data_IF_642391594613
#
_entry.id   IF_642391594613
#
_cell.length_a   1.000
_cell.length_b   1.000
_cell.length_c   1.000
_cell.angle_alpha   90.00
_cell.angle_beta   90.00
_cell.angle_gamma   90.00
#
_symmetry.space_group_name_H-M   'P 1'
#
loop_
_entity.id
_entity.type
_entity.pdbx_description
1 polymer ?
#
# COMPACT_ATOMS: atom_id res chain seq x y z
N UNK A 1 2.29 21.31 1.54
CA UNK A 1 3.55 21.89 1.43
C UNK A 1 4.42 22.22 0.22
N UNK A 2 4.26 23.12 -0.27
CA UNK A 2 4.58 23.51 -1.59
C UNK A 2 6.28 23.72 -2.04
N UNK A 3 6.80 23.88 -1.04
CA UNK A 3 8.48 24.21 -1.26
C UNK A 3 8.64 23.02 -1.06
N UNK A 4 9.93 22.91 -1.28
CA UNK A 4 10.82 21.09 -1.25
C UNK A 4 11.79 21.48 0.00
N UNK A 5 12.08 22.70 0.39
CA UNK A 5 12.98 22.54 1.49
C UNK A 5 12.40 22.54 2.96
N UNK A 6 11.26 23.51 2.77
CA UNK A 6 10.37 23.19 4.03
C UNK A 6 9.55 21.79 4.43
N UNK A 7 9.19 21.13 3.00
CA UNK A 7 8.84 19.99 3.18
C UNK A 7 9.96 18.99 4.05
N UNK A 8 11.41 19.28 3.50
CA UNK A 8 12.54 18.14 4.05
C UNK A 8 12.64 18.36 5.14
N UNK A 9 12.49 20.14 5.75
CA UNK A 9 12.62 20.03 7.31
C UNK A 9 11.79 19.66 8.12
N UNK A 10 10.41 19.66 7.70
CA UNK A 10 9.26 19.48 8.68
C UNK A 10 9.09 17.76 8.37
N UNK A 11 9.74 16.87 7.53
CA UNK A 11 9.63 15.28 7.71
C UNK A 11 11.14 15.38 8.37
N UNK A 12 12.22 15.84 8.49
CA UNK A 12 12.93 15.44 9.46
C UNK A 12 12.83 15.87 11.20
N UNK A 13 12.12 16.56 10.99
CA UNK A 13 11.61 17.18 12.40
C UNK A 13 10.95 16.07 13.08
N UNK A 14 9.59 15.00 12.59
CA UNK A 14 9.17 13.89 12.42
C UNK A 14 9.81 13.07 12.98
N UNK A 15 11.02 12.21 11.93
CA UNK A 15 12.11 11.42 12.28
C UNK A 15 12.85 11.78 12.95
N UNK A 16 13.43 12.94 13.27
CA UNK A 16 14.61 13.00 14.27
C UNK A 16 13.78 12.65 15.68
N UNK A 17 12.26 12.48 15.77
CA UNK A 17 11.64 12.01 16.93
C UNK A 17 10.64 10.69 16.85
N UNK A 18 11.69 9.65 16.34
CA UNK A 18 11.42 8.37 16.50
C UNK A 18 10.27 8.00 15.04
N UNK A 19 9.74 9.33 14.17
CA UNK A 19 8.64 8.40 13.68
C UNK A 19 9.50 7.48 12.31
N UNK A 20 8.58 6.07 12.12
CA UNK A 20 9.24 4.90 11.76
C UNK A 20 8.70 5.04 10.34
N UNK A 21 7.85 6.25 9.57
CA UNK A 21 7.56 5.90 8.32
C UNK A 21 6.87 7.18 7.84
N UNK A 22 7.21 7.46 6.51
CA UNK A 22 6.81 8.76 5.81
C UNK A 22 5.35 8.65 5.10
N UNK A 23 3.98 9.15 5.87
CA UNK A 23 2.75 8.84 5.06
C UNK A 23 1.68 8.89 5.99
N UNK A 24 0.43 9.07 5.31
CA UNK A 24 0.23 8.87 4.07
C UNK A 24 0.43 10.13 3.00
N UNK A 25 1.02 9.85 2.12
CA UNK A 25 1.38 10.67 1.10
C UNK A 25 0.76 10.85 -0.01
N UNK A 26 -0.42 11.97 0.34
CA UNK A 26 -1.68 12.59 -0.56
C UNK A 26 -1.08 13.98 -1.96
N UNK A 27 -0.48 13.73 -2.66
CA UNK A 27 -0.19 14.90 -3.12
C UNK A 27 -0.60 14.52 -4.84
N UNK A 28 -1.42 15.61 -5.31
CA UNK A 28 -1.81 15.76 -6.72
C UNK A 28 -0.55 15.49 -7.60
N UNK A 29 0.23 14.93 -7.83
CA UNK A 29 1.25 15.11 -8.64
C UNK A 29 1.33 13.42 -9.17
N UNK A 30 2.16 13.18 -10.35
CA UNK A 30 2.68 11.97 -10.89
C UNK A 30 3.45 11.40 -9.64
N UNK A 31 3.24 9.84 -9.96
CA UNK A 31 3.74 8.62 -9.19
C UNK A 31 5.69 8.62 -9.11
N UNK A 32 5.86 9.78 -10.43
CA UNK A 32 7.29 9.36 -10.79
C UNK A 32 7.80 10.94 -11.10
N UNK A 33 7.84 11.64 -9.72
CA UNK A 33 7.69 13.43 -10.13
C UNK A 33 9.03 13.85 -9.09
N UNK A 34 9.34 14.66 -9.61
CA UNK A 34 10.46 15.13 -8.67
C UNK A 34 10.22 15.38 -7.64
N UNK A 35 8.66 15.94 -6.88
CA UNK A 35 8.24 16.19 -5.87
C UNK A 35 8.39 14.55 -4.70
N UNK A 36 7.59 13.56 -5.49
CA UNK A 36 7.70 11.95 -4.56
C UNK A 36 9.34 11.71 -4.65
N UNK A 37 10.04 11.93 -5.71
CA UNK A 37 11.40 11.71 -5.35
C UNK A 37 12.18 12.67 -4.05
N UNK A 38 11.87 13.96 -4.29
CA UNK A 38 12.47 14.77 -2.66
C UNK A 38 11.70 13.86 -1.56
N UNK A 39 10.51 13.35 -1.54
CA UNK A 39 10.37 12.63 -0.37
C UNK A 39 10.94 11.41 0.26
N UNK A 40 11.04 10.43 -1.20
CA UNK A 40 11.94 9.10 -1.13
C UNK A 40 13.43 9.34 -0.85
N UNK A 41 14.13 10.35 -1.19
CA UNK A 41 15.45 11.16 -0.87
C UNK A 41 15.67 10.90 0.61
N UNK A 42 14.15 11.87 1.59
CA UNK A 42 14.73 11.26 2.94
C UNK A 42 13.93 10.44 3.21
N UNK A 43 13.27 9.57 3.11
CA UNK A 43 12.74 8.20 3.23
C UNK A 43 14.25 7.57 3.68
N UNK A 44 14.84 7.82 2.31
CA UNK A 44 16.20 6.47 2.28
C UNK A 44 17.70 7.34 3.35
N UNK A 45 17.37 8.21 3.52
CA UNK A 45 18.39 9.06 4.59
C UNK A 45 18.16 8.58 5.86
N UNK A 46 16.89 8.37 6.26
CA UNK A 46 16.56 7.87 7.68
C UNK A 46 16.02 6.44 7.24
N UNK A 47 16.01 5.65 6.55
CA UNK A 47 16.18 4.24 6.51
C UNK A 47 14.90 3.83 6.65
N UNK A 48 13.64 4.81 6.32
CA UNK A 48 12.22 4.41 6.91
C UNK A 48 11.39 3.96 5.47
N UNK A 49 10.03 3.11 5.11
CA UNK A 49 9.31 3.32 4.41
C UNK A 49 8.40 4.62 3.81
N UNK A 50 8.12 4.38 3.10
CA UNK A 50 7.03 5.24 2.42
C UNK A 50 5.75 5.12 2.04
N UNK A 51 4.26 5.44 2.41
CA UNK A 51 3.28 4.97 2.05
C UNK A 51 2.84 6.28 1.41
N UNK A 52 2.24 5.73 0.14
CA UNK A 52 1.74 6.54 -1.13
C UNK A 52 -0.09 5.89 -1.07
N UNK A 53 -0.61 7.02 -0.87
CA UNK A 53 -1.90 6.77 -1.43
C UNK A 53 -2.28 7.09 -3.51
N UNK A 54 -3.02 6.03 -3.82
CA UNK A 54 -2.54 6.28 -5.53
C UNK A 54 -4.28 6.27 -5.59
N UNK A 55 -4.80 7.21 -6.12
CA UNK A 55 -6.17 7.60 -6.68
C UNK A 55 -6.22 8.30 -8.06
N UNK A 56 -7.16 7.78 -8.97
CA UNK A 56 -6.64 7.96 -9.93
C UNK A 56 -7.56 9.77 -10.35
N UNK A 57 -6.83 10.72 -11.15
CA UNK A 57 -7.13 12.01 -10.87
C UNK A 57 -6.95 13.07 -9.90
N UNK A 58 -6.68 12.36 -8.42
CA UNK A 58 -6.94 12.79 -7.33
C UNK A 58 -5.30 13.13 -6.65
N UNK A 59 -4.52 11.88 -6.89
CA UNK A 59 -3.48 11.45 -5.75
C UNK A 59 -2.30 10.21 -6.68
N UNK A 60 -0.98 11.26 -6.36
CA UNK A 60 -0.08 9.77 -6.81
C UNK A 60 -0.02 9.66 -8.30
N UNK A 61 -0.48 10.39 -9.49
CA UNK A 61 -1.06 9.89 -10.62
C UNK A 61 0.07 8.95 -11.71
N UNK A 62 -0.83 8.27 -12.21
CA UNK A 62 0.02 7.38 -13.67
C UNK A 62 0.75 6.04 -12.76
N UNK A 63 -0.19 5.18 -11.48
CA UNK A 63 0.82 4.36 -11.14
C UNK A 63 1.66 3.62 -12.09
N UNK A 64 0.88 3.24 -13.64
CA UNK A 64 1.92 2.16 -14.47
C UNK A 64 3.30 3.10 -14.33
N UNK A 65 3.84 3.81 -14.17
CA UNK A 65 4.72 4.81 -14.51
C UNK A 65 5.98 4.79 -12.92
N UNK A 66 4.71 3.67 -11.86
CA UNK A 66 5.72 3.60 -10.36
C UNK A 66 6.80 2.94 -10.28
N UNK A 67 7.07 2.17 -11.58
CA UNK A 67 8.11 1.25 -11.35
C UNK A 67 9.51 2.13 -11.49
N UNK A 68 9.30 3.64 -12.26
CA UNK A 68 10.39 4.10 -12.17
C UNK A 68 10.57 4.63 -11.10
N UNK A 69 9.91 5.37 -10.06
CA UNK A 69 10.45 5.43 -8.15
C UNK A 69 11.35 4.00 -7.80
N UNK A 70 10.43 3.50 -7.79
CA UNK A 70 11.06 1.92 -7.27
C UNK A 70 12.41 1.92 -7.99
N UNK A 71 12.74 1.56 -9.13
CA UNK A 71 14.09 2.00 -9.51
C UNK A 71 15.28 2.35 -9.16
N UNK A 72 14.75 3.97 -9.18
CA UNK A 72 15.86 5.21 -8.76
C UNK A 72 16.00 4.89 -7.31
N UNK A 73 15.28 4.17 -6.42
CA UNK A 73 15.54 4.39 -5.01
C UNK A 73 15.07 2.91 -4.22
N UNK A 74 16.07 1.92 -4.97
CA UNK A 74 16.30 0.60 -4.34
C UNK A 74 15.88 0.43 -2.55
N UNK A 75 16.67 1.32 -2.22
CA UNK A 75 16.45 0.94 -1.13
C UNK A 75 15.51 1.50 -0.12
N UNK A 76 14.61 2.19 -0.56
CA UNK A 76 13.43 2.66 0.12
C UNK A 76 12.73 1.71 -0.18
N UNK A 77 11.57 1.44 1.21
CA UNK A 77 10.39 0.29 0.50
C UNK A 77 9.16 1.30 0.42
N UNK A 78 8.62 0.96 0.37
CA UNK A 78 7.62 1.68 -0.79
C UNK A 78 5.78 1.05 -0.82
N UNK A 79 4.94 1.36 0.02
CA UNK A 79 3.65 0.84 0.55
C UNK A 79 2.64 1.49 -0.28
N UNK A 80 2.19 0.60 -1.43
CA UNK A 80 0.53 0.83 -1.72
C UNK A 80 -0.34 1.01 -0.78
N UNK A 81 -1.38 2.23 -1.34
CA UNK A 81 -2.78 1.85 -0.11
C UNK A 81 -3.43 2.71 -1.43
N UNK A 82 -4.59 2.45 -1.41
CA UNK A 82 -5.77 3.22 -1.63
C UNK A 82 -6.42 2.47 -3.07
N UNK A 83 -7.50 3.23 -3.59
CA UNK A 83 -8.67 2.82 -4.55
C UNK A 83 -7.92 2.07 -6.37
N UNK A 84 -6.67 3.36 -6.40
CA UNK A 84 -6.25 2.83 -7.93
C UNK A 84 -4.67 2.05 -7.42
N UNK A 85 -4.28 1.66 -5.98
CA UNK A 85 -3.59 0.84 -6.03
C UNK A 85 -4.37 -0.59 -5.86
N UNK A 86 -5.46 -0.47 -5.47
CA UNK A 86 -6.36 -1.98 -5.09
C UNK A 86 -6.80 -2.58 -6.19
N UNK A 87 -7.29 -1.57 -7.35
CA UNK A 87 -8.40 -1.74 -8.82
C UNK A 87 -7.37 -2.14 -9.40
N UNK A 88 -6.03 -1.89 -9.41
CA UNK A 88 -4.77 -2.15 -10.60
C UNK A 88 -4.23 -3.41 -10.17
N UNK A 89 -4.81 -4.63 -9.05
CA UNK A 89 -4.59 -6.19 -9.07
C UNK A 89 -5.53 -6.71 -10.39
N UNK A 90 -6.64 -6.08 -10.71
CA UNK A 90 -7.09 -6.60 -12.03
C UNK A 90 -6.28 -6.02 -13.41
N UNK A 91 -6.07 -6.64 -14.33
CA UNK A 91 -5.12 -6.44 -15.48
C UNK A 91 -6.53 -5.05 -16.33
N UNK A 92 -7.59 -5.27 -16.37
CA UNK A 92 -8.93 -5.20 -16.65
C UNK A 92 -9.21 -3.63 -16.13
N UNK A 93 -8.60 -3.50 -15.21
CA UNK A 93 -9.41 -2.35 -14.21
C UNK A 93 -9.61 -0.95 -15.15
N UNK A 94 -10.40 -0.15 -14.52
CA UNK A 94 -10.96 0.80 -15.33
C UNK A 94 -11.09 1.93 -14.42
N UNK A 95 -10.01 2.99 -14.93
CA UNK A 95 -8.82 3.58 -13.67
C UNK A 95 -10.37 4.39 -12.76
N UNK A 96 -11.07 4.87 -13.53
CA UNK A 96 -12.49 6.05 -12.47
C UNK A 96 -13.37 5.24 -12.00
N UNK A 97 -13.17 3.97 -11.93
CA UNK A 97 -13.97 3.01 -10.92
C UNK A 97 -13.31 2.52 -9.66
N UNK A 98 -13.55 3.13 -8.78
CA UNK A 98 -12.91 2.91 -7.32
C UNK A 98 -12.79 2.05 -6.27
N UNK A 99 -14.17 1.48 -6.72
CA UNK A 99 -14.41 0.10 -6.18
C UNK A 99 -14.97 -1.14 -6.43
N UNK A 100 -14.11 -1.44 -7.78
CA UNK A 100 -14.96 -2.54 -8.75
C UNK A 100 -14.89 -3.94 -8.10
N UNK A 101 -16.32 -4.51 -9.29
CA UNK A 101 -16.52 -5.28 -8.26
C UNK A 101 -16.48 -6.52 -9.14
N UNK A 102 -17.24 -8.27 -9.19
CA UNK A 102 -16.25 -8.94 -9.66
C UNK A 102 -15.17 -9.67 -10.14
N UNK A 103 -15.48 -10.46 -10.49
CA UNK A 103 -14.11 -11.58 -11.09
C UNK A 103 -12.85 -10.69 -10.96
N UNK A 104 -11.43 -10.81 -11.13
CA UNK A 104 -10.53 -10.31 -11.15
C UNK A 104 -9.66 -10.95 -12.37
N UNK A 105 -8.94 -10.11 -13.29
CA UNK A 105 -7.96 -10.67 -14.28
C UNK A 105 -6.75 -10.55 -13.79
N UNK A 106 -6.05 -11.77 -13.95
CA UNK A 106 -4.34 -11.63 -12.79
C UNK A 106 -3.66 -10.96 -14.09
N UNK A 107 -2.50 -10.77 -13.36
CA UNK A 107 -1.70 -10.00 -14.00
C UNK A 107 -1.98 -8.17 -14.26
N UNK A 108 -2.60 -7.46 -12.97
CA UNK A 108 -2.76 -5.97 -12.80
C UNK A 108 -1.26 -5.57 -12.77
N UNK A 109 -1.41 -4.23 -12.55
CA UNK A 109 0.13 -3.48 -12.53
C UNK A 109 0.36 -3.66 -10.80
N UNK A 110 -0.58 -3.53 -10.02
CA UNK A 110 -0.07 -4.06 -8.25
C UNK A 110 0.59 -5.72 -8.68
N UNK A 111 -0.06 -6.21 -9.08
CA UNK A 111 0.34 -7.90 -9.02
C UNK A 111 1.92 -7.83 -9.65
N UNK A 112 1.91 -7.19 -11.22
CA UNK A 112 3.52 -6.92 -11.83
C UNK A 112 4.69 -5.94 -10.48
N UNK A 113 3.87 -5.22 -9.83
CA UNK A 113 4.89 -4.28 -9.25
C UNK A 113 5.40 -5.01 -8.47
N UNK A 114 4.75 -6.05 -7.41
CA UNK A 114 4.52 -6.44 -6.11
C UNK A 114 5.63 -7.70 -6.48
N UNK A 115 5.61 -8.15 -7.84
CA UNK A 115 6.33 -9.32 -8.37
C UNK A 115 7.93 -8.89 -8.65
N UNK A 116 7.62 -8.00 -9.53
CA UNK A 116 8.83 -7.41 -9.61
C UNK A 116 10.33 -6.26 -8.82
N UNK A 117 9.47 -6.11 -7.67
CA UNK A 117 10.05 -4.94 -6.95
C UNK A 117 10.30 -5.85 -5.43
N UNK A 118 11.08 -5.98 -5.30
CA UNK A 118 11.52 -6.03 -3.67
C UNK A 118 10.99 -5.21 -2.18
N UNK A 119 11.15 -4.21 -3.16
CA UNK A 119 10.95 -2.73 -2.17
C UNK A 119 9.79 -2.38 -2.24
N UNK A 120 8.51 -3.04 -2.78
CA UNK A 120 6.81 -3.11 -3.28
C UNK A 120 6.21 -3.28 -2.23
N UNK A 121 5.71 -3.13 -1.59
CA UNK A 121 4.79 -3.53 -0.27
C UNK A 121 3.35 -3.00 -0.74
N UNK A 122 2.46 -3.79 -0.35
CA UNK A 122 0.91 -3.93 -0.39
C UNK A 122 -0.01 -3.17 1.53
N UNK A 123 -0.68 -2.24 1.42
CA UNK A 123 -1.29 -2.00 2.80
C UNK A 123 -2.75 -2.52 2.72
N UNK A 124 -3.14 -3.59 3.17
CA UNK A 124 -4.48 -4.25 3.46
C UNK A 124 -5.27 -3.21 3.79
N UNK A 125 -5.24 -2.41 4.11
CA UNK A 125 -6.08 -0.83 5.13
C UNK A 125 -7.34 -0.38 3.78
N UNK A 126 -8.36 -0.01 5.05
CA UNK A 126 -9.32 0.65 4.29
C UNK A 126 -10.61 0.01 3.85
N UNK A 127 -11.58 0.79 2.94
CA UNK A 127 -12.32 -0.32 2.38
C UNK A 127 -11.99 -0.21 0.83
N UNK A 128 -11.27 0.14 0.33
CA UNK A 128 -10.25 -0.60 -1.41
C UNK A 128 -9.85 -1.37 -0.86
N UNK A 129 -9.00 -1.69 0.23
CA UNK A 129 -8.15 -3.05 0.64
C UNK A 129 -8.89 -3.90 0.70
N UNK A 130 -10.06 -3.75 1.75
CA UNK A 130 -11.27 -4.79 1.58
C UNK A 130 -11.80 -5.43 0.63
N UNK A 131 -12.59 -4.24 -0.52
CA UNK A 131 -12.92 -4.37 -1.58
C UNK A 131 -11.68 -5.76 -2.55
N UNK A 132 -10.62 -4.91 -2.49
CA UNK A 132 -10.21 -6.08 -3.14
C UNK A 132 -10.00 -7.39 -2.81
N UNK A 133 -9.87 -7.91 -1.73
CA UNK A 133 -9.74 -9.42 -1.01
C UNK A 133 -10.88 -9.84 -1.11
N UNK A 134 -12.02 -9.28 -1.19
CA UNK A 134 -13.81 -10.03 -1.06
C UNK A 134 -14.53 -10.34 -2.36
N UNK A 135 -14.05 -9.21 -3.12
CA UNK A 135 -14.54 -9.40 -4.84
C UNK A 135 -14.44 -10.76 -5.59
N UNK A 136 -13.51 -11.06 -5.19
CA UNK A 136 -12.85 -12.21 -6.02
C UNK A 136 -11.94 -13.16 -4.77
N UNK A 137 -12.47 -14.25 -4.23
CA UNK A 137 -11.66 -14.19 -2.69
C UNK A 137 -10.35 -15.75 -3.81
N UNK A 138 -11.34 -16.27 -4.56
CA UNK A 138 -10.34 -17.29 -5.29
C UNK A 138 -8.97 -16.72 -6.03
N UNK A 139 -9.43 -15.70 -6.18
CA UNK A 139 -7.69 -14.86 -6.97
C UNK A 139 -7.08 -14.06 -5.98
N UNK A 140 -7.89 -13.54 -4.46
CA UNK A 140 -7.24 -13.89 -3.32
C UNK A 140 -6.63 -14.48 -2.93
N UNK A 141 -6.93 -15.57 -2.16
CA UNK A 141 -5.99 -16.72 -2.29
C UNK A 141 -4.70 -17.47 -2.82
N UNK A 142 -4.46 -17.18 -3.88
CA UNK A 142 -3.42 -17.17 -5.24
C UNK A 142 -2.70 -15.73 -5.00
N UNK A 143 -3.06 -14.84 -4.86
CA UNK A 143 -2.43 -13.34 -4.60
C UNK A 143 -1.86 -13.27 -2.97
N UNK A 144 -2.32 -13.96 -2.21
CA UNK A 144 -1.73 -14.02 -1.09
C UNK A 144 -0.50 -14.61 -0.76
N UNK A 145 -0.92 -15.83 -1.36
CA UNK A 145 0.37 -17.55 -1.76
C UNK A 145 1.81 -16.37 -2.22
N UNK A 146 1.26 -15.90 -3.30
CA UNK A 146 2.46 -15.28 -4.37
C UNK A 146 3.17 -13.69 -3.58
N UNK A 147 2.49 -13.05 -2.62
CA UNK A 147 3.11 -11.92 -2.03
C UNK A 147 2.68 -11.89 -0.68
N UNK A 148 3.04 -12.81 0.16
CA UNK A 148 3.12 -13.24 1.13
C UNK A 148 4.05 -12.43 2.51
N UNK A 149 4.85 -12.01 1.44
CA UNK A 149 6.01 -11.66 2.71
C UNK A 149 5.98 -9.60 2.09
N UNK A 150 5.14 -9.18 1.28
CA UNK A 150 4.88 -8.16 0.90
C UNK A 150 3.69 -7.54 1.29
N UNK A 151 2.37 -8.22 1.69
CA UNK A 151 0.91 -7.96 2.20
C UNK A 151 1.05 -6.99 3.43
N UNK A 152 0.63 -5.98 4.23
CA UNK A 152 0.53 -5.57 5.25
C UNK A 152 -0.97 -5.01 5.80
N UNK A 153 -0.80 -5.46 6.82
CA UNK A 153 -2.34 -5.50 7.37
C UNK A 153 -2.18 -3.64 7.89
N UNK A 154 -3.56 -3.45 7.74
CA UNK A 154 -3.92 -1.85 8.66
C UNK A 154 -5.02 -1.66 8.63
N UNK A 155 -5.87 -0.78 9.21
CA UNK A 155 -7.27 -0.97 9.75
C UNK A 155 -8.04 0.51 8.87
N UNK A 156 -7.22 1.31 8.87
CA UNK A 156 -8.02 2.86 8.47
C UNK A 156 -9.06 3.00 8.44
N UNK A 157 -9.57 2.79 9.85
CA UNK A 157 -10.51 2.79 10.70
C UNK A 157 -11.21 3.67 11.20
N UNK A 158 -12.27 4.42 10.57
CA UNK A 158 -12.60 5.60 11.65
C UNK A 158 -14.00 5.56 12.57
N UNK A 159 -14.38 3.93 12.81
CA UNK A 159 -15.15 3.54 13.72
C UNK A 159 -14.69 3.66 15.51
N UNK A 160 -14.92 4.49 15.89
CA UNK A 160 -14.68 4.49 16.89
C UNK A 160 -14.13 3.59 18.53
N UNK A 161 -15.56 2.74 17.55
CA UNK A 161 -15.83 1.25 18.66
C UNK A 161 -14.13 0.52 18.30
N UNK A 162 -14.37 0.41 16.99
CA UNK A 162 -12.84 -0.30 16.15
C UNK A 162 -13.12 -1.78 16.50
N UNK A 163 -14.39 -2.52 16.16
CA UNK A 163 -15.01 -4.08 16.36
C UNK A 163 -16.32 -3.73 15.24
N UNK A 164 -16.34 -4.73 15.23
CA UNK A 164 -17.89 -5.36 14.63
C UNK A 164 -18.11 -5.11 13.18
N UNK A 165 -19.00 -5.62 12.64
CA UNK A 165 -19.66 -5.68 11.22
C UNK A 165 -18.96 -4.07 10.87
N UNK A 166 -19.29 -3.09 11.40
CA UNK A 166 -19.40 -1.83 10.89
C UNK A 166 -17.82 -1.16 10.58
N UNK A 167 -16.37 -1.94 11.43
CA UNK A 167 -15.46 -1.81 11.10
C UNK A 167 -14.90 -2.17 10.16
N UNK A 168 -14.57 -1.86 9.26
CA UNK A 168 -13.74 -2.61 7.65
C UNK A 168 -12.41 -2.99 8.35
N UNK A 169 -11.52 -2.84 9.22
CA UNK A 169 -10.13 -3.26 9.94
C UNK A 169 -11.08 -4.46 10.51
N UNK A 170 -11.51 -4.89 11.39
CA UNK A 170 -11.99 -6.15 11.79
C UNK A 170 -12.75 -7.26 10.57
N UNK A 171 -13.26 -6.61 9.35
CA UNK A 171 -13.61 -7.25 8.18
C UNK A 171 -12.42 -7.63 7.40
N UNK A 172 -11.88 -6.68 7.42
CA UNK A 172 -10.13 -7.48 7.07
C UNK A 172 -9.37 -8.36 7.53
N UNK A 173 -9.10 -8.46 8.83
CA UNK A 173 -8.90 -9.53 9.60
C UNK A 173 -9.29 -10.33 9.64
N UNK A 174 -10.98 -10.40 9.43
CA UNK A 174 -11.72 -11.97 8.97
C UNK A 174 -11.58 -12.62 7.82
N UNK A 175 -11.34 -11.40 6.62
CA UNK A 175 -11.28 -11.89 5.43
C UNK A 175 -9.79 -12.62 5.29
N UNK A 176 -8.54 -11.67 6.20
CA UNK A 176 -7.41 -12.62 5.85
C UNK A 176 -7.35 -13.83 6.47
N UNK A 177 -7.86 -14.20 7.94
CA UNK A 177 -7.66 -15.39 8.79
C UNK A 177 -8.69 -16.50 7.51
N UNK A 178 -9.88 -16.39 7.21
CA UNK A 178 -10.76 -17.16 5.83
C UNK A 178 -10.23 -17.07 4.67
N UNK A 179 -9.12 -16.54 4.25
CA UNK A 179 -8.63 -16.79 2.86
C UNK A 179 -7.56 -17.24 2.69
N UNK A 180 -6.23 -16.86 3.80
CA UNK A 180 -5.06 -17.64 3.93
C UNK A 180 -5.05 -18.87 3.76
N UNK A 181 -4.05 -19.61 2.91
CA UNK A 181 -3.75 -20.95 2.39
C UNK A 181 -3.27 -21.64 4.16
N UNK A 182 -2.59 -21.31 4.73
CA UNK A 182 -1.56 -21.64 5.96
C UNK A 182 -1.76 -20.43 7.24
N UNK A 183 -2.21 -20.85 8.05
CA UNK A 183 -1.43 -19.86 9.44
C UNK A 183 -0.63 -19.11 9.43
N UNK A 184 0.62 -19.62 8.62
CA UNK A 184 2.16 -18.85 8.59
C UNK A 184 1.70 -17.76 7.66
N UNK A 185 0.95 -17.70 6.36
CA UNK A 185 0.79 -16.61 5.71
C UNK A 185 -0.24 -15.55 6.51
N UNK A 186 -1.44 -15.92 7.40
CA UNK A 186 -2.14 -14.84 7.56
C UNK A 186 -1.36 -14.54 9.09
N UNK A 187 -0.46 -15.09 9.70
CA UNK A 187 0.61 -14.41 10.66
C UNK A 187 1.25 -13.44 10.06
N UNK A 188 1.86 -13.61 8.72
CA UNK A 188 2.98 -12.43 8.17
C UNK A 188 1.84 -11.75 7.44
N UNK A 189 0.87 -11.71 7.41
CA UNK A 189 0.20 -10.57 6.75
C UNK A 189 -0.54 -9.52 7.89
N UNK A 190 -0.59 -10.60 8.95
CA UNK A 190 -1.09 -9.67 10.20
C UNK A 190 -0.30 -9.18 11.09
N UNK A 191 0.85 -9.48 11.13
CA UNK A 191 1.38 -8.65 11.89
C UNK A 191 3.14 -9.45 11.51
N UNK A 192 3.74 -10.27 10.84
CA UNK A 192 5.49 -10.28 10.91
C UNK A 192 5.79 -9.69 9.82
N UNK A 193 5.22 -9.31 9.00
CA UNK A 193 5.66 -8.12 7.68
C UNK A 193 5.72 -7.14 8.04
N UNK A 194 4.92 -6.49 8.90
CA UNK A 194 4.55 -4.99 9.31
C UNK A 194 5.83 -4.89 10.66
N UNK A 195 6.27 -6.28 11.73
CA UNK A 195 6.87 -5.81 12.51
C UNK A 195 8.32 -5.63 11.57
N UNK A 196 8.52 -6.76 10.77
CA UNK A 196 9.92 -6.41 10.14
C UNK A 196 10.55 -5.30 9.49
N UNK A 197 9.47 -4.83 8.38
CA UNK A 197 9.57 -3.77 8.35
C UNK A 197 9.65 -2.38 8.90
N UNK A 198 8.70 -1.90 9.91
CA UNK A 198 8.87 -1.19 10.95
C UNK A 198 10.29 -1.29 11.80
N UNK A 199 10.96 -2.78 11.58
CA UNK A 199 12.01 -2.37 12.87
C UNK A 199 11.33 -2.69 14.39
N UNK A 200 9.90 -3.15 14.73
CA UNK A 200 9.28 -3.15 15.71
C UNK A 200 9.79 -4.73 16.39
#
# INVERSE_FOLDING_TARGET
VTDLPDMQKELEKYLKADAVIIGEQKFKVACDSKFVWAVAEVAQEFSVPMLLHFQHNTYNLGIENFHKTLEKFPKVNFIGHAQAWWGNIDKKHIQKINYPQGKVTPGGITDKLLSNYENMFGDLSAGSGLNALIRDEAHTKEFFDRHQNQLLYGSDCADSIGRGPGCQGSRTIDAVRRISKTKEIERKLLFENSKKLFKL
#
